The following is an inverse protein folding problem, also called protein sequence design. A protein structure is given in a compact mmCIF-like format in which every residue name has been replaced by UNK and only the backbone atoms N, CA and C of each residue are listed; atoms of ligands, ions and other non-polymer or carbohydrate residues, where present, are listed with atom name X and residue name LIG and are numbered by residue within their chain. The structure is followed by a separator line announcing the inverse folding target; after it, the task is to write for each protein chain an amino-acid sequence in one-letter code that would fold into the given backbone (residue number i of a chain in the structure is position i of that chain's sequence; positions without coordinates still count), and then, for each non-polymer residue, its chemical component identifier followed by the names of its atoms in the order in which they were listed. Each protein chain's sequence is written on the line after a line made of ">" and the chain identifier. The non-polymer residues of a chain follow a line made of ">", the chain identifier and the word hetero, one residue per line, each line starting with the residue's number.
data_IF_484775506591
#
_entry.id   IF_484775506591
#
_cell.length_a   1.000
_cell.length_b   1.000
_cell.length_c   1.000
_cell.angle_alpha   90.00
_cell.angle_beta   90.00
_cell.angle_gamma   90.00
#
_symmetry.space_group_name_H-M   'P 1'
#
loop_
_entity.id
_entity.type
_entity.pdbx_description
1 polymer ?
#
# COMPACT_ATOMS: atom_id res chain seq x y z
N UNK A 1 -45.43 -35.40 26.67
CA UNK A 1 -44.19 -35.87 26.14
C UNK A 1 -43.75 -34.48 25.40
N UNK A 2 -42.56 -34.19 26.52
CA UNK A 2 -42.00 -32.92 26.04
C UNK A 2 -40.74 -33.20 24.95
N UNK A 3 -40.76 -32.42 23.78
CA UNK A 3 -40.56 -32.35 22.75
C UNK A 3 -39.74 -31.79 22.56
N UNK A 4 -38.47 -32.14 22.86
CA UNK A 4 -36.97 -31.06 22.92
C UNK A 4 -36.68 -30.70 21.37
N UNK A 5 -36.98 -29.67 21.39
CA UNK A 5 -36.44 -28.70 19.98
C UNK A 5 -35.15 -28.51 20.30
N UNK A 6 -34.12 -29.16 19.17
CA UNK A 6 -32.68 -28.92 18.96
C UNK A 6 -32.73 -28.00 18.19
N UNK A 7 -32.40 -26.63 19.07
CA UNK A 7 -31.77 -25.44 18.00
C UNK A 7 -30.68 -25.45 17.85
N UNK A 8 -30.56 -26.51 16.19
CA UNK A 8 -29.40 -25.93 15.51
C UNK A 8 -28.62 -24.44 15.51
N UNK A 9 -27.44 -24.69 16.40
CA UNK A 9 -26.85 -23.68 16.06
C UNK A 9 -26.02 -23.96 14.26
N UNK A 10 -26.43 -23.26 13.56
CA UNK A 10 -25.19 -23.45 12.15
C UNK A 10 -24.37 -21.84 12.66
N UNK A 11 -23.14 -22.58 13.01
CA UNK A 11 -22.17 -21.65 12.83
C UNK A 11 -22.25 -21.75 11.33
N UNK A 12 -22.65 -20.45 10.54
CA UNK A 12 -22.12 -19.89 9.49
C UNK A 12 -20.86 -19.36 9.83
N UNK A 13 -19.77 -20.32 9.39
CA UNK A 13 -18.11 -19.99 8.72
C UNK A 13 -18.38 -19.17 7.51
N UNK A 14 -18.20 -18.05 7.55
CA UNK A 14 -18.07 -16.96 6.82
C UNK A 14 -16.90 -17.24 6.53
N UNK A 15 -16.72 -18.00 5.43
CA UNK A 15 -15.44 -18.09 4.07
C UNK A 15 -15.18 -16.67 3.36
N UNK A 16 -14.44 -16.10 3.98
CA UNK A 16 -14.11 -14.32 3.28
C UNK A 16 -13.72 -15.06 1.80
N UNK A 17 -14.10 -14.68 0.98
CA UNK A 17 -13.37 -14.93 -0.62
C UNK A 17 -12.59 -14.17 -0.76
N UNK A 18 -11.20 -13.65 0.07
CA UNK A 18 -10.86 -12.78 -0.35
C UNK A 18 -9.94 -13.37 -1.83
N UNK A 19 -10.42 -12.36 -2.61
CA UNK A 19 -9.99 -12.50 -4.17
C UNK A 19 -8.85 -12.45 -4.35
N UNK A 20 -7.90 -13.02 -4.81
CA UNK A 20 -6.09 -12.58 -5.10
C UNK A 20 -6.18 -11.23 -5.87
N UNK A 21 -5.39 -10.38 -5.13
CA UNK A 21 -5.35 -9.04 -5.37
C UNK A 21 -4.18 -8.86 -6.88
N UNK A 22 -4.86 -8.36 -8.12
CA UNK A 22 -4.54 -8.10 -9.23
C UNK A 22 -3.18 -6.87 -8.57
N UNK A 23 -1.54 -7.62 -9.21
CA UNK A 23 -0.73 -6.59 -8.96
C UNK A 23 -0.10 -6.31 -10.48
N UNK A 24 -0.31 -4.87 -10.58
CA UNK A 24 -0.29 -3.92 -12.10
C UNK A 24 1.33 -3.75 -12.03
N UNK A 25 1.93 -4.27 -13.03
CA UNK A 25 3.28 -3.69 -13.31
C UNK A 25 3.71 -2.50 -14.31
N UNK A 26 3.90 -1.26 -13.99
CA UNK A 26 3.95 0.02 -14.10
C UNK A 26 5.49 0.47 -14.40
N UNK A 27 5.41 1.11 -15.69
CA UNK A 27 6.41 1.61 -15.94
C UNK A 27 6.37 3.28 -14.96
N UNK A 28 7.57 3.88 -15.39
CA UNK A 28 7.48 5.36 -14.03
C UNK A 28 6.32 6.32 -14.74
N UNK A 29 5.91 6.64 -15.76
CA UNK A 29 5.05 7.55 -16.33
C UNK A 29 3.75 6.81 -15.82
N UNK A 30 3.68 5.82 -16.24
CA UNK A 30 2.19 5.08 -15.64
C UNK A 30 1.77 4.90 -14.17
N UNK A 31 2.79 4.83 -13.55
CA UNK A 31 2.75 5.64 -12.33
C UNK A 31 2.34 6.83 -11.46
N UNK A 32 2.91 7.71 -12.33
CA UNK A 32 2.93 8.89 -12.27
C UNK A 32 1.57 9.15 -12.28
N UNK A 33 1.02 9.13 -13.64
CA UNK A 33 -0.33 8.99 -13.79
C UNK A 33 -1.15 8.73 -13.06
N UNK A 34 -1.15 7.28 -12.92
CA UNK A 34 -1.93 6.84 -11.37
C UNK A 34 -2.24 7.68 -10.39
N UNK A 35 -0.74 8.16 -9.65
CA UNK A 35 -0.69 8.88 -8.54
C UNK A 35 -1.24 10.30 -8.46
N UNK A 36 -1.44 10.74 -9.51
CA UNK A 36 -1.49 12.20 -10.02
C UNK A 36 -3.50 11.94 -10.35
N UNK A 37 -4.09 10.79 -10.72
CA UNK A 37 -5.10 10.66 -10.91
C UNK A 37 -6.26 10.87 -10.43
N UNK A 38 -5.48 10.38 -8.51
CA UNK A 38 -6.61 10.57 -7.59
C UNK A 38 -6.92 11.90 -7.31
N UNK A 39 -8.07 12.38 -7.65
CA UNK A 39 -8.38 14.12 -7.79
C UNK A 39 -9.51 13.72 -6.57
N UNK A 40 -8.92 14.70 -5.33
CA UNK A 40 -9.66 15.42 -4.29
C UNK A 40 -9.11 14.06 -3.16
N UNK A 41 -8.13 13.29 -3.14
CA UNK A 41 -7.78 12.21 -2.27
C UNK A 41 -6.32 12.96 -1.54
N UNK A 42 -5.99 12.30 -0.47
CA UNK A 42 -4.72 12.27 0.12
C UNK A 42 -4.76 10.57 -0.20
N UNK A 43 -3.24 11.24 -0.73
CA UNK A 43 -2.52 9.29 -1.36
C UNK A 43 -1.13 9.18 -0.69
N UNK A 44 -1.36 8.12 0.14
CA UNK A 44 -0.15 7.46 0.79
C UNK A 44 0.45 6.59 -0.42
N UNK A 45 1.69 6.62 -0.69
CA UNK A 45 2.78 6.01 -1.45
C UNK A 45 3.91 5.43 -1.17
N UNK A 46 4.03 4.35 -0.40
CA UNK A 46 4.92 3.89 -0.04
C UNK A 46 5.70 2.63 -0.67
N UNK A 47 7.12 3.29 -0.93
CA UNK A 47 7.95 2.33 -1.85
C UNK A 47 8.22 1.42 -0.96
N UNK A 48 8.36 -0.22 -0.94
CA UNK A 48 8.82 -1.20 -0.80
C UNK A 48 9.39 -2.27 -1.61
N UNK A 49 9.98 -3.43 -0.84
CA UNK A 49 10.64 -4.82 -1.50
C UNK A 49 10.61 -5.51 -0.35
N UNK A 50 10.17 -6.96 -0.88
CA UNK A 50 9.88 -8.03 -0.04
C UNK A 50 11.39 -8.73 0.45
N UNK A 51 12.61 -8.22 -0.06
CA UNK A 51 13.82 -8.04 0.85
C UNK A 51 14.54 -7.01 1.38
N UNK A 52 13.21 -5.94 1.77
CA UNK A 52 13.16 -5.24 2.67
C UNK A 52 13.16 -5.20 4.01
N UNK A 53 14.14 -5.66 4.92
CA UNK A 53 13.44 -5.94 6.28
C UNK A 53 12.71 -4.62 7.31
N UNK A 54 13.69 -3.20 7.15
CA UNK A 54 12.82 -2.23 7.67
C UNK A 54 11.22 -1.82 6.73
N UNK A 55 11.34 -2.06 5.69
CA UNK A 55 9.86 -2.27 4.74
C UNK A 55 8.96 -3.03 5.38
N UNK A 56 9.22 -4.44 5.63
CA UNK A 56 8.45 -5.57 6.07
C UNK A 56 8.08 -5.08 7.79
N UNK A 57 8.87 -4.46 8.41
CA UNK A 57 8.35 -4.29 9.82
C UNK A 57 7.37 -2.84 10.09
N UNK A 58 7.38 -2.15 9.01
CA UNK A 58 6.25 -0.98 8.99
C UNK A 58 5.17 -1.43 8.35
N UNK A 59 4.87 -2.65 7.66
CA UNK A 59 3.77 -3.22 6.36
C UNK A 59 2.66 -3.42 7.49
N UNK A 60 2.68 -3.88 9.04
CA UNK A 60 1.77 -4.26 9.80
C UNK A 60 0.89 -2.61 10.40
N UNK A 61 1.88 -1.33 10.55
CA UNK A 61 1.51 -0.35 10.91
C UNK A 61 0.69 0.04 9.73
N UNK A 62 0.78 0.08 8.80
CA UNK A 62 0.84 0.81 7.63
C UNK A 62 -0.98 -0.14 7.20
N UNK A 63 -1.05 -1.34 7.09
CA UNK A 63 -2.14 -1.80 7.13
C UNK A 63 -3.08 -1.36 7.94
N UNK A 64 -2.84 -1.35 8.94
CA UNK A 64 -3.50 -0.54 10.30
C UNK A 64 -4.67 0.42 9.97
N UNK A 65 -3.62 1.35 9.50
CA UNK A 65 -4.15 2.66 8.98
C UNK A 65 -5.03 2.84 7.36
N UNK A 66 -4.50 1.85 6.68
CA UNK A 66 -4.96 1.62 5.93
C UNK A 66 -6.56 0.55 6.15
N UNK A 67 -7.01 -0.04 6.53
CA UNK A 67 -8.32 -0.33 7.15
C UNK A 67 -9.21 0.49 7.94
N UNK A 68 -8.22 1.11 8.93
CA UNK A 68 -8.86 2.45 9.70
C UNK A 68 -9.89 3.39 8.69
N UNK A 69 -9.06 3.75 7.34
CA UNK A 69 -9.20 4.68 6.57
C UNK A 69 -9.71 3.93 5.06
N UNK A 70 -10.29 3.11 5.33
CA UNK A 70 -10.70 2.25 4.02
C UNK A 70 -11.95 2.29 3.82
N UNK A 71 -13.05 3.17 4.31
CA UNK A 71 -14.28 3.70 4.33
C UNK A 71 -14.11 5.39 3.81
N UNK A 72 -13.04 5.74 4.00
CA UNK A 72 -12.96 6.94 3.49
C UNK A 72 -12.71 7.53 1.82
N UNK A 73 -13.65 8.18 1.41
CA UNK A 73 -13.67 8.10 0.05
C UNK A 73 -12.12 9.14 -0.31
N UNK A 74 -12.10 9.85 0.30
CA UNK A 74 -10.79 10.86 0.06
C UNK A 74 -9.32 10.53 0.41
N UNK A 75 -9.20 9.09 1.07
CA UNK A 75 -8.08 8.52 1.10
C UNK A 75 -8.02 7.49 1.03
N UNK A 76 -6.51 7.13 -0.25
CA UNK A 76 -6.07 5.98 -0.96
C UNK A 76 -4.38 5.61 -0.14
N UNK A 77 -4.09 4.12 -0.02
CA UNK A 77 -2.99 3.65 0.43
C UNK A 77 -2.25 3.01 -0.67
N UNK A 78 -1.53 3.49 -1.64
CA UNK A 78 -0.48 2.71 -2.66
C UNK A 78 0.35 2.30 -2.41
N UNK A 79 0.80 0.95 -2.43
CA UNK A 79 2.32 0.32 -1.82
C UNK A 79 2.90 0.30 -3.67
N UNK A 80 4.37 0.49 -3.33
CA UNK A 80 4.68 0.45 -4.47
C UNK A 80 5.92 -0.34 -4.62
N UNK A 81 6.00 -1.83 -5.45
CA UNK A 81 6.98 -2.65 -4.88
C UNK A 81 8.50 -2.33 -5.93
N UNK A 82 9.13 -2.52 -5.32
CA UNK A 82 10.74 -1.97 -6.38
C UNK A 82 11.25 -3.25 -7.03
N UNK A 83 10.71 -4.51 -6.54
CA UNK A 83 10.94 -6.06 -6.57
C UNK A 83 11.20 -6.06 -8.16
N UNK A 84 12.04 -7.18 -8.83
CA UNK A 84 12.10 -7.70 -10.09
C UNK A 84 10.68 -8.16 -10.50
N UNK A 85 10.56 -7.93 -11.59
CA UNK A 85 9.22 -8.51 -12.09
C UNK A 85 9.50 -10.21 -12.43
N UNK A 86 10.65 -10.71 -12.32
CA UNK A 86 11.03 -12.01 -12.33
C UNK A 86 10.21 -12.87 -11.44
N UNK A 87 10.23 -12.11 -10.45
CA UNK A 87 10.27 -12.37 -8.91
C UNK A 87 8.58 -12.28 -8.44
N UNK A 88 7.89 -11.58 -9.54
CA UNK A 88 6.04 -11.30 -9.26
C UNK A 88 5.41 -12.68 -8.76
N UNK A 89 5.56 -13.81 -8.54
CA UNK A 89 4.88 -14.79 -8.16
C UNK A 89 5.20 -15.06 -6.32
N UNK A 90 6.27 -14.20 -6.47
CA UNK A 90 6.88 -14.24 -4.90
C UNK A 90 6.13 -12.92 -4.18
N UNK A 91 6.30 -11.42 -5.35
CA UNK A 91 5.53 -11.01 -4.36
C UNK A 91 3.87 -11.14 -3.89
N UNK A 92 3.17 -11.54 -4.95
CA UNK A 92 2.20 -12.23 -4.65
C UNK A 92 1.58 -12.71 -3.80
N UNK A 93 2.34 -13.88 -3.08
CA UNK A 93 2.55 -14.82 -1.93
C UNK A 93 3.05 -13.89 -0.93
N UNK A 94 3.85 -12.77 -0.99
CA UNK A 94 4.16 -12.29 -0.11
C UNK A 94 3.02 -11.62 0.33
N UNK A 95 2.54 -10.85 -0.61
CA UNK A 95 1.03 -10.18 -0.46
C UNK A 95 0.11 -10.50 0.19
N UNK A 96 -0.15 -12.07 0.10
CA UNK A 96 -1.27 -13.06 0.48
C UNK A 96 -0.74 -13.08 2.23
N UNK A 97 0.69 -13.44 2.33
CA UNK A 97 1.10 -14.02 3.55
C UNK A 97 0.80 -13.21 4.72
N UNK A 98 1.09 -11.58 4.26
CA UNK A 98 1.47 -10.38 5.05
C UNK A 98 0.40 -9.26 5.24
N UNK A 99 -1.23 -10.05 4.60
CA UNK A 99 -2.31 -9.93 4.41
C UNK A 99 -2.24 -8.35 4.00
N UNK A 100 -1.21 -8.06 3.01
CA UNK A 100 -1.64 -6.94 2.38
C UNK A 100 -3.18 -6.76 1.52
N UNK A 101 -3.92 -5.59 2.41
CA UNK A 101 -5.21 -4.94 2.35
C UNK A 101 -5.24 -4.01 1.26
N UNK A 102 -3.77 -3.06 1.00
CA UNK A 102 -3.43 -1.89 0.55
C UNK A 102 -3.46 -2.16 -0.77
N UNK A 103 -3.32 -1.20 -2.33
CA UNK A 103 -3.37 -1.58 -3.30
C UNK A 103 -1.40 -1.75 -3.82
N UNK A 104 -1.26 -2.76 -4.21
CA UNK A 104 -0.13 -3.27 -4.82
C UNK A 104 0.44 -3.18 -5.96
N UNK A 105 0.99 -2.41 -6.81
CA UNK A 105 1.90 -2.25 -8.01
C UNK A 105 3.25 -2.86 -8.05
N UNK A 106 4.00 -2.89 -9.04
CA UNK A 106 5.29 -3.06 -8.77
C UNK A 106 5.80 -2.00 -10.05
N UNK A 107 6.68 -1.95 -9.76
CA UNK A 107 7.11 -0.96 -10.62
C UNK A 107 8.46 -1.33 -11.50
N UNK A 108 8.40 -1.57 -12.94
CA UNK A 108 9.39 -2.44 -13.79
C UNK A 108 10.15 -1.51 -14.26
N UNK A 109 10.95 -0.51 -13.39
CA UNK A 109 11.51 0.68 -14.15
C UNK A 109 13.51 0.93 -13.83
N UNK A 110 13.75 -0.50 -13.44
CA UNK A 110 15.15 -0.19 -12.41
C UNK A 110 16.20 0.39 -13.41
N UNK A 111 15.92 -0.04 -15.31
CA UNK A 111 17.08 0.85 -15.72
C UNK A 111 17.23 2.24 -15.84
N UNK A 112 15.85 2.52 -15.61
CA UNK A 112 15.50 4.17 -15.92
C UNK A 112 15.56 4.62 -14.06
N UNK A 113 16.45 4.07 -13.28
CA UNK A 113 16.50 4.59 -12.03
C UNK A 113 16.73 5.90 -11.70
N UNK A 114 17.80 5.79 -12.70
CA UNK A 114 18.50 7.66 -12.48
C UNK A 114 17.96 8.38 -13.10
N UNK A 115 16.78 8.35 -13.66
CA UNK A 115 16.15 9.52 -13.95
C UNK A 115 14.20 9.67 -13.31
N UNK A 116 13.98 8.57 -12.60
CA UNK A 116 12.96 8.81 -12.02
C UNK A 116 12.84 9.12 -10.62
N UNK A 117 14.13 8.60 -10.02
CA UNK A 117 14.20 8.72 -8.40
C UNK A 117 14.36 10.48 -8.03
N UNK A 118 14.68 11.16 -8.99
CA UNK A 118 14.81 12.78 -8.70
C UNK A 118 13.97 13.50 -9.43
N UNK A 119 13.06 12.33 -10.15
CA UNK A 119 11.55 13.13 -10.84
C UNK A 119 10.61 12.84 -9.66
N UNK A 120 10.58 12.09 -8.54
CA UNK A 120 10.13 11.85 -7.57
C UNK A 120 10.30 13.12 -6.58
N UNK A 121 11.65 13.00 -6.03
CA UNK A 121 12.07 13.89 -5.38
C UNK A 121 14.05 13.84 -5.91
N UNK A 122 14.12 14.86 -5.81
CA UNK A 122 15.72 15.54 -5.84
C UNK A 122 16.71 15.19 -4.47
N UNK A 123 16.47 14.57 -3.48
CA UNK A 123 16.71 14.05 -2.46
C UNK A 123 16.59 12.72 -1.94
N UNK A 124 16.03 12.09 -2.40
CA UNK A 124 15.52 10.83 -2.67
C UNK A 124 16.80 9.91 -2.84
N UNK A 125 17.76 9.28 -1.78
CA UNK A 125 18.90 8.51 -2.13
C UNK A 125 18.89 7.57 -2.72
N UNK A 126 18.08 6.89 -3.04
CA UNK A 126 17.71 5.54 -3.38
C UNK A 126 17.09 4.06 -2.33
N UNK A 127 17.42 4.80 -1.34
CA UNK A 127 16.96 3.64 0.15
C UNK A 127 15.28 3.70 -0.09
N UNK A 128 15.37 2.52 1.03
CA UNK A 128 13.83 2.20 1.01
C UNK A 128 13.65 1.72 2.50
N UNK A 129 12.63 1.83 3.18
CA UNK A 129 11.70 2.31 2.66
C UNK A 129 11.72 3.82 2.69
N UNK A 130 10.42 4.36 1.34
CA UNK A 130 10.35 5.97 1.64
C UNK A 130 8.70 5.91 1.57
N UNK A 131 7.98 7.08 2.05
CA UNK A 131 6.56 7.47 1.57
C UNK A 131 6.77 8.81 1.14
N UNK A 132 5.88 8.63 0.01
CA UNK A 132 5.32 10.36 -0.08
C UNK A 132 4.08 10.51 -0.20
N UNK A 133 3.44 11.57 0.86
CA UNK A 133 1.92 12.51 0.38
C UNK A 133 2.08 12.77 -0.59
N UNK A 134 0.61 12.71 -0.95
CA UNK A 134 0.11 13.70 -2.59
C UNK A 134 -0.89 13.90 -1.90
N UNK A 135 -1.57 15.30 -2.23
CA UNK A 135 -2.81 15.81 -1.85
C UNK A 135 -3.52 16.40 -3.36
N UNK A 136 -4.81 15.68 -3.49
CA UNK A 136 -5.37 16.09 -4.59
C UNK A 136 -4.30 16.23 -6.07
N UNK A 137 -3.34 14.89 -6.34
CA UNK A 137 -2.54 14.87 -7.11
C UNK A 137 -1.26 15.72 -7.39
N UNK A 138 -0.74 16.48 -6.25
CA UNK A 138 -0.06 16.99 -5.79
C UNK A 138 1.20 16.44 -4.59
N UNK A 139 2.45 16.31 -4.79
CA UNK A 139 3.13 15.90 -3.85
C UNK A 139 3.42 16.94 -2.66
N UNK A 140 2.94 16.84 -1.45
CA UNK A 140 2.82 17.59 -0.38
C UNK A 140 4.20 17.61 1.03
N UNK A 141 4.44 16.00 1.10
CA UNK A 141 5.75 15.61 1.36
C UNK A 141 6.03 14.54 0.82
N UNK A 142 7.28 14.26 1.61
CA UNK A 142 8.21 13.04 1.45
C UNK A 142 8.73 12.77 2.76
N UNK A 143 8.98 11.27 3.52
CA UNK A 143 9.60 11.02 3.96
C UNK A 143 10.50 9.92 4.04
N UNK A 144 11.42 9.81 4.05
CA UNK A 144 12.96 8.67 3.86
C UNK A 144 13.43 8.14 4.69
N UNK A 145 12.67 7.91 5.45
CA UNK A 145 13.10 6.61 6.90
C UNK A 145 11.76 5.45 7.12
N UNK A 146 12.19 4.64 7.99
CA UNK A 146 10.99 3.72 8.72
C UNK A 146 9.80 4.53 9.47
N UNK A 147 8.58 4.35 8.87
CA UNK A 147 7.50 4.96 9.14
C UNK A 147 6.99 4.17 10.17
N UNK A 148 6.02 5.06 11.77
CA UNK A 148 5.64 4.25 12.60
C UNK A 148 4.02 4.71 12.45
N UNK A 149 3.17 3.92 12.90
CA UNK A 149 1.81 4.10 13.20
C UNK A 149 1.45 5.34 12.90
N UNK A 150 2.09 6.22 14.48
CA UNK A 150 1.51 7.83 14.78
C UNK A 150 2.15 9.03 13.68
N UNK A 151 3.69 8.69 13.01
CA UNK A 151 4.18 9.73 12.08
C UNK A 151 3.00 9.52 10.66
N UNK A 152 2.95 8.27 10.12
CA UNK A 152 1.76 8.14 9.36
C UNK A 152 0.42 8.84 9.46
N UNK A 153 -0.25 8.48 10.69
CA UNK A 153 -1.56 9.32 11.01
C UNK A 153 -1.62 11.05 11.19
N UNK A 154 -0.02 11.21 11.59
CA UNK A 154 -0.08 12.89 11.42
C UNK A 154 0.26 13.19 10.47
N UNK A 155 0.70 12.41 9.03
CA UNK A 155 0.69 12.88 7.98
C UNK A 155 -0.80 12.84 7.28
N UNK A 156 -1.59 12.10 7.49
CA UNK A 156 -2.44 11.87 7.01
C UNK A 156 -3.67 12.73 7.74
N UNK A 157 -3.66 13.06 9.12
CA UNK A 157 -4.20 14.11 9.50
C UNK A 157 -4.19 14.98 9.33
N UNK A 158 -2.95 15.63 9.08
CA UNK A 158 -2.51 16.82 8.42
C UNK A 158 -3.27 17.37 7.32
N UNK A 159 -2.89 16.55 6.12
CA UNK A 159 -3.53 16.84 4.54
C UNK A 159 -5.00 16.24 4.03
N UNK A 160 -6.02 15.12 5.26
CA UNK A 160 -7.28 14.23 4.98
C UNK A 160 -8.09 15.45 5.70
N UNK A 161 -8.96 16.35 5.42
CA UNK A 161 -9.52 17.32 5.58
C UNK A 161 -11.49 16.90 5.83
#
# INVERSE_FOLDING_TARGET
>A
MKLFSILSIITILSFSNVKAQKVEQLKYEQLQEKITSFKQQVVVVNFWATWCAPCIEEIPAFMEVNEQYKNNPNFKMLLVSLDKPKVMESVKKFIKEKNINAEVVLLDDWKRMNEWLPAFDASWSSNIPVTFIYNNGQKVAFHDQPMTKFELEDYINEYLK
#
